data_IF_825332626343
#
_entry.id   IF_825332626343
#
_cell.length_a   1.000
_cell.length_b   1.000
_cell.length_c   1.000
_cell.angle_alpha   90.00
_cell.angle_beta   90.00
_cell.angle_gamma   90.00
#
_symmetry.space_group_name_H-M   'P 1'
#
loop_
_entity.id
_entity.type
_entity.pdbx_description
1 polymer ?
#
# COMPACT_ATOMS: atom_id res chain seq x y z
N UNK A 1 -23.18 8.68 2.60
CA UNK A 1 -23.11 9.29 1.31
C UNK A 1 -24.33 10.71 0.95
N UNK A 2 -24.73 11.63 1.18
CA UNK A 2 -25.05 12.56 1.06
C UNK A 2 -25.90 12.87 -0.61
N UNK A 3 -24.84 13.16 -1.05
CA UNK A 3 -24.88 14.38 -2.33
C UNK A 3 -24.64 13.49 -3.62
N UNK A 4 -24.38 12.46 -4.11
CA UNK A 4 -24.46 11.57 -4.81
C UNK A 4 -22.96 11.67 -5.79
N UNK A 5 -22.38 13.02 -5.20
CA UNK A 5 -20.95 13.41 -6.13
C UNK A 5 -19.93 12.26 -6.02
N UNK A 6 -19.45 11.89 -6.87
CA UNK A 6 -18.00 11.01 -7.09
C UNK A 6 -16.71 11.83 -6.78
N UNK A 7 -16.84 11.25 -5.51
CA UNK A 7 -15.67 11.55 -4.28
C UNK A 7 -14.02 10.91 -5.14
N UNK A 8 -14.12 9.54 -5.60
CA UNK A 8 -13.21 8.64 -6.38
C UNK A 8 -13.63 7.58 -7.20
N UNK A 9 -12.83 7.49 -7.87
CA UNK A 9 -12.59 7.00 -8.98
C UNK A 9 -11.61 5.52 -8.54
N UNK A 10 -11.39 4.43 -8.57
CA UNK A 10 -10.43 3.39 -8.68
C UNK A 10 -10.73 2.12 -9.39
N UNK A 11 -9.85 1.25 -10.05
CA UNK A 11 -9.95 -0.07 -10.37
C UNK A 11 -10.20 -1.41 -9.48
N UNK A 12 -9.92 -2.67 -10.43
CA UNK A 12 -10.49 -3.67 -9.04
C UNK A 12 -8.97 -3.65 -8.19
N UNK A 13 -7.86 -3.20 -8.94
CA UNK A 13 -6.47 -2.80 -8.42
C UNK A 13 -5.67 -2.66 -6.72
N UNK A 14 -7.04 -1.57 -6.86
CA UNK A 14 -7.21 -0.57 -5.90
C UNK A 14 -8.08 -1.33 -4.31
N UNK A 15 -9.36 -1.70 -5.49
CA UNK A 15 -10.28 -1.76 -4.29
C UNK A 15 -9.74 -3.26 -3.67
N UNK A 16 -9.25 -4.14 -4.24
CA UNK A 16 -8.79 -5.64 -3.59
C UNK A 16 -8.06 -4.99 -2.27
N UNK A 17 -7.80 -4.07 -2.02
CA UNK A 17 -6.80 -4.24 -0.38
C UNK A 17 -7.95 -3.64 0.85
N UNK A 18 -9.27 -3.69 0.00
CA UNK A 18 -10.73 -3.10 0.81
C UNK A 18 -11.61 -4.16 1.06
N UNK A 19 -11.05 -5.49 0.34
CA UNK A 19 -12.23 -6.41 0.01
C UNK A 19 -12.01 -7.83 0.13
N UNK A 20 -9.99 -7.99 0.17
CA UNK A 20 -9.79 -9.53 0.12
C UNK A 20 -9.41 -9.21 2.06
N UNK A 21 -9.95 -10.40 2.36
CA UNK A 21 -9.05 -10.39 4.12
C UNK A 21 -7.98 -10.19 4.35
N UNK A 22 -7.04 -10.70 3.98
CA UNK A 22 -5.68 -10.84 4.02
C UNK A 22 -5.14 -9.28 3.69
N UNK A 23 -5.38 -8.83 2.62
CA UNK A 23 -5.25 -7.62 1.86
C UNK A 23 -5.59 -6.33 3.08
N UNK A 24 -6.84 -6.74 3.46
CA UNK A 24 -7.54 -5.38 4.27
C UNK A 24 -6.84 -5.56 5.76
N UNK A 25 -6.74 -6.88 6.60
CA UNK A 25 -5.56 -6.44 7.81
C UNK A 25 -4.34 -5.76 8.05
N UNK A 26 -3.62 -5.60 6.28
CA UNK A 26 -2.52 -4.76 6.48
C UNK A 26 -2.84 -3.64 5.80
N UNK A 27 -3.99 -3.46 5.01
CA UNK A 27 -4.64 -1.71 4.63
C UNK A 27 -4.42 -1.34 6.22
N UNK A 28 -5.37 -1.88 7.68
CA UNK A 28 -5.64 -1.80 8.55
C UNK A 28 -4.64 -1.18 9.30
N UNK A 29 -3.62 -2.12 9.24
CA UNK A 29 -2.44 -1.75 9.70
C UNK A 29 -1.79 -0.27 9.21
N UNK A 30 -1.60 -0.18 7.87
CA UNK A 30 -0.87 0.75 7.29
C UNK A 30 -1.90 2.66 7.41
N UNK A 31 -3.18 2.23 7.25
CA UNK A 31 -4.38 3.29 8.00
C UNK A 31 -4.56 3.41 9.35
N UNK A 32 -3.96 3.06 10.34
CA UNK A 32 -4.05 3.78 11.46
C UNK A 32 -3.54 4.79 11.55
N UNK A 33 -3.84 5.57 13.20
CA UNK A 33 -3.43 6.82 13.04
C UNK A 33 -1.99 7.35 13.63
N UNK A 34 -1.10 5.68 13.66
CA UNK A 34 -0.05 6.07 14.93
C UNK A 34 0.99 5.13 13.30
N UNK A 35 0.69 5.05 12.01
CA UNK A 35 1.26 3.99 11.32
C UNK A 35 1.79 4.79 9.91
N UNK A 36 1.54 6.39 10.33
CA UNK A 36 2.58 7.20 8.88
C UNK A 36 3.94 6.52 8.67
N UNK A 37 5.07 6.80 9.97
CA UNK A 37 6.20 6.95 9.94
C UNK A 37 6.54 5.41 9.42
N UNK A 38 5.57 3.71 10.10
CA UNK A 38 5.84 3.03 9.68
C UNK A 38 5.87 2.36 7.92
N UNK A 39 4.80 3.14 7.77
CA UNK A 39 4.46 3.12 6.28
C UNK A 39 5.52 3.63 5.10
N UNK A 40 5.95 4.51 5.32
CA UNK A 40 7.01 5.75 4.76
C UNK A 40 8.47 4.50 5.09
N UNK A 41 8.78 3.97 5.78
CA UNK A 41 9.67 3.21 6.24
C UNK A 41 9.82 1.92 5.05
N UNK A 42 8.65 1.36 5.64
CA UNK A 42 8.48 0.09 5.03
C UNK A 42 8.51 0.15 3.51
N UNK A 43 7.79 1.34 2.94
CA UNK A 43 7.51 1.57 1.43
C UNK A 43 8.97 2.15 0.97
N UNK A 44 10.09 2.78 1.48
CA UNK A 44 11.06 2.94 0.75
C UNK A 44 12.11 1.42 1.16
N UNK A 45 11.67 0.83 2.01
CA UNK A 45 12.80 -0.70 2.16
C UNK A 45 12.12 -1.39 0.73
N UNK A 46 11.10 -1.32 0.46
CA UNK A 46 10.28 -2.38 -0.41
C UNK A 46 10.88 -2.05 -2.08
N UNK A 47 10.94 -0.42 -2.15
CA UNK A 47 11.29 0.61 -3.02
C UNK A 47 12.65 -0.10 -3.60
N UNK A 48 13.81 0.02 -2.62
CA UNK A 48 15.36 -0.42 -2.27
C UNK A 48 15.31 -1.29 -2.70
N UNK A 49 14.57 -2.79 -2.14
CA UNK A 49 14.63 -4.27 -2.35
C UNK A 49 14.21 -4.20 -4.15
N UNK A 50 13.37 -3.52 -4.64
CA UNK A 50 13.04 -3.75 -6.41
C UNK A 50 14.31 -3.42 -6.93
N UNK A 51 14.81 -2.12 -6.48
CA UNK A 51 15.72 -1.54 -7.10
C UNK A 51 17.10 -2.25 -7.27
N UNK A 52 17.54 -3.03 -7.16
CA UNK A 52 18.45 -3.42 -6.41
C UNK A 52 18.46 -5.26 -7.44
N UNK A 53 17.08 -5.61 -7.30
CA UNK A 53 16.97 -7.43 -7.81
C UNK A 53 17.96 -7.76 -8.93
N UNK A 54 18.54 -6.62 -9.87
CA UNK A 54 19.17 -6.98 -10.87
C UNK A 54 20.97 -6.71 -10.88
N UNK A 55 21.04 -6.44 -9.34
CA UNK A 55 22.62 -5.90 -9.07
C UNK A 55 23.33 -7.36 -8.60
N UNK A 56 23.35 -8.39 -9.36
CA UNK A 56 24.07 -9.53 -9.07
C UNK A 56 25.63 -9.49 -9.13
N UNK A 57 26.43 -8.30 -9.33
CA UNK A 57 27.50 -7.42 -8.94
C UNK A 57 27.74 -7.27 -7.68
N UNK A 58 26.98 -7.29 -7.26
CA UNK A 58 27.17 -6.49 -5.38
C UNK A 58 26.95 -8.02 -4.21
N UNK A 59 27.32 -8.88 -5.13
CA UNK A 59 27.47 -10.18 -3.91
C UNK A 59 28.40 -10.74 -3.64
#
# INVERSE_FOLDING_TARGET
RKTGDVKWSASRADLIFGSNSELRAIAEVYGTSDSEEKFVKDFVKAWDKVMNLDRFDLK
#
